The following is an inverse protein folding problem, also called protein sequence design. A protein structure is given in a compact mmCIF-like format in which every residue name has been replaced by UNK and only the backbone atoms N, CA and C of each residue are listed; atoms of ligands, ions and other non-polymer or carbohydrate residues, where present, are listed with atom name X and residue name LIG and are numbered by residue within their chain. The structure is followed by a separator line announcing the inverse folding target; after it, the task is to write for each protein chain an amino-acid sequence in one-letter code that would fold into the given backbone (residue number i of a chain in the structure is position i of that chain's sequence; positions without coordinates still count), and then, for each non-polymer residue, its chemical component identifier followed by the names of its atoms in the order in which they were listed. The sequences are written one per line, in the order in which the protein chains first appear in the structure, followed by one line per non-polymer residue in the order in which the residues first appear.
data_IF_963511635015
#
_entry.id   IF_963511635015
#
_cell.length_a   1.000
_cell.length_b   1.000
_cell.length_c   1.000
_cell.angle_alpha   90.00
_cell.angle_beta   90.00
_cell.angle_gamma   90.00
#
_symmetry.space_group_name_H-M   'P 1'
#
loop_
_entity.id
_entity.type
_entity.pdbx_description
1 polymer ?
#
# COMPACT_ATOMS: atom_id res chain seq x y z
N UNK A 1 8.64 7.71 -15.99
CA UNK A 1 9.32 8.26 -14.79
C UNK A 1 7.76 9.15 -14.43
N UNK A 2 7.23 9.49 -13.77
CA UNK A 2 5.55 10.30 -13.53
C UNK A 2 6.20 11.50 -13.14
N UNK A 3 5.30 12.56 -13.66
CA UNK A 3 5.47 13.79 -12.56
C UNK A 3 4.98 13.94 -11.53
N UNK A 4 6.07 14.83 -9.99
CA UNK A 4 5.71 14.90 -9.05
C UNK A 4 4.95 15.70 -9.07
N UNK A 5 4.18 15.34 -7.92
CA UNK A 5 2.75 16.79 -7.64
C UNK A 5 3.03 16.95 -5.77
N UNK A 6 3.64 17.88 -5.46
CA UNK A 6 3.33 18.15 -3.96
C UNK A 6 2.27 18.98 -3.09
N UNK A 7 1.16 19.32 -4.20
CA UNK A 7 0.18 19.96 -4.16
C UNK A 7 -0.93 18.80 -3.22
N UNK A 8 -1.04 17.95 -2.39
CA UNK A 8 -2.21 16.88 -2.66
C UNK A 8 -3.77 17.32 -1.88
N UNK A 9 -3.70 18.39 -2.22
CA UNK A 9 -5.41 19.25 -2.25
C UNK A 9 -5.97 19.42 -3.45
N UNK A 10 -5.19 19.20 -4.58
CA UNK A 10 -6.02 19.54 -6.10
C UNK A 10 -5.20 18.28 -6.68
N UNK A 11 -5.22 17.18 -6.17
CA UNK A 11 -5.12 15.74 -7.14
C UNK A 11 -6.27 15.90 -8.53
N UNK A 12 -5.44 15.98 -9.56
CA UNK A 12 -6.11 15.13 -10.80
C UNK A 12 -4.92 13.97 -11.78
N UNK A 13 -5.66 12.96 -10.99
CA UNK A 13 -5.12 11.69 -11.64
C UNK A 13 -5.75 10.69 -11.71
N UNK A 14 -5.52 9.65 -12.69
CA UNK A 14 -6.55 8.61 -12.61
C UNK A 14 -5.67 7.62 -11.67
N UNK A 15 -4.21 7.84 -11.27
CA UNK A 15 -3.28 6.74 -10.43
C UNK A 15 -2.35 7.67 -9.42
N UNK A 16 -2.29 7.18 -8.18
CA UNK A 16 -1.50 8.34 -7.71
C UNK A 16 -0.63 7.18 -6.57
N UNK A 17 0.74 7.38 -7.06
CA UNK A 17 1.66 6.65 -6.47
C UNK A 17 2.24 7.52 -5.19
N UNK A 18 2.05 6.63 -3.95
CA UNK A 18 2.90 7.07 -2.99
C UNK A 18 3.71 6.33 -1.86
N UNK A 19 4.47 6.53 -1.62
CA UNK A 19 5.39 6.27 -0.44
C UNK A 19 5.10 6.00 1.23
N UNK A 20 5.20 4.82 1.49
CA UNK A 20 5.05 4.76 2.59
C UNK A 20 6.52 4.46 3.34
N UNK A 21 7.70 4.94 3.32
CA UNK A 21 8.62 4.24 4.15
C UNK A 21 8.80 3.35 5.27
N UNK A 22 7.97 2.68 6.14
CA UNK A 22 7.78 2.72 7.33
C UNK A 22 8.07 1.56 7.35
N UNK A 23 8.83 0.69 8.85
CA UNK A 23 9.31 -0.45 8.77
C UNK A 23 9.40 -0.58 10.35
N UNK A 24 8.57 -0.06 11.29
CA UNK A 24 8.94 0.23 12.67
C UNK A 24 7.80 -1.40 13.61
N UNK A 25 6.77 -1.43 12.00
CA UNK A 25 6.55 -2.84 12.28
C UNK A 25 7.32 -4.19 12.20
N UNK A 26 8.28 -3.91 11.81
CA UNK A 26 9.01 -5.58 11.50
C UNK A 26 9.82 -5.96 13.20
N UNK A 27 10.01 -7.35 13.07
CA UNK A 27 10.43 -7.87 14.43
C UNK A 27 11.86 -8.29 14.32
N UNK A 28 12.36 -8.18 13.07
CA UNK A 28 13.51 -8.62 12.74
C UNK A 28 14.37 -7.23 12.55
N UNK A 29 14.85 -7.51 11.25
CA UNK A 29 15.54 -6.20 10.88
C UNK A 29 14.67 -4.95 10.12
N UNK A 30 15.17 -3.89 10.11
CA UNK A 30 14.32 -3.02 9.36
C UNK A 30 15.59 -2.51 8.26
N UNK A 31 14.77 -1.68 7.14
CA UNK A 31 15.06 -1.67 5.99
C UNK A 31 14.38 -1.32 5.04
N UNK A 32 12.60 -2.27 4.91
CA UNK A 32 12.21 -2.09 4.37
C UNK A 32 11.40 -0.69 4.02
N UNK A 33 11.52 0.42 4.46
CA UNK A 33 11.76 1.97 4.78
C UNK A 33 12.22 2.26 3.62
N UNK A 34 13.02 1.76 2.95
CA UNK A 34 14.15 2.07 2.08
C UNK A 34 12.95 1.69 0.33
N UNK A 35 12.52 0.98 0.57
CA UNK A 35 11.41 0.21 -0.55
C UNK A 35 10.96 1.05 -1.37
N UNK A 36 10.61 2.23 -1.08
CA UNK A 36 10.37 3.67 -1.88
C UNK A 36 10.54 4.07 -2.53
N UNK A 37 12.20 4.53 -2.02
CA UNK A 37 13.15 5.05 -3.12
C UNK A 37 13.76 4.11 -3.94
N UNK A 38 13.86 2.90 -2.83
CA UNK A 38 14.41 1.95 -4.24
C UNK A 38 13.65 1.89 -5.52
N UNK A 39 12.73 1.40 -5.53
CA UNK A 39 11.75 1.32 -6.65
C UNK A 39 11.60 2.69 -7.04
N UNK A 40 11.48 3.73 -6.82
CA UNK A 40 11.67 4.67 -7.64
C UNK A 40 13.39 5.11 -8.40
N UNK A 41 13.55 4.45 -7.86
CA UNK A 41 15.55 4.71 -8.19
C UNK A 41 15.68 3.53 -9.45
N UNK A 42 15.22 2.27 -9.02
CA UNK A 42 15.27 1.29 -9.85
C UNK A 42 14.30 1.66 -11.46
N UNK A 43 12.93 2.37 -11.35
CA UNK A 43 12.16 2.68 -12.40
C UNK A 43 12.91 3.78 -13.27
N UNK A 44 13.97 4.46 -12.87
CA UNK A 44 14.96 4.88 -14.25
C UNK A 44 15.54 4.17 -14.82
N UNK A 45 15.33 2.56 -14.13
CA UNK A 45 16.11 1.92 -15.50
C UNK A 45 15.16 2.10 -17.33
N UNK A 46 13.83 2.00 -16.46
CA UNK A 46 12.88 1.48 -17.62
C UNK A 46 12.53 3.32 -18.04
N UNK A 47 13.06 3.85 -18.81
CA UNK A 47 12.83 5.09 -19.23
C UNK A 47 11.86 5.37 -20.00
N UNK A 48 11.51 4.16 -20.77
CA UNK A 48 10.11 4.64 -21.70
C UNK A 48 8.66 4.47 -20.78
N UNK A 49 8.81 4.58 -19.93
CA UNK A 49 7.36 4.51 -19.15
C UNK A 49 6.28 5.69 -19.46
N UNK A 50 6.72 6.59 -20.08
CA UNK A 50 5.89 7.72 -20.80
C UNK A 50 5.35 6.86 -21.78
N UNK A 51 5.71 5.77 -22.80
CA UNK A 51 5.70 5.10 -23.79
C UNK A 51 4.40 4.21 -23.44
N UNK A 52 4.52 3.85 -22.33
CA UNK A 52 3.18 3.08 -21.68
C UNK A 52 4.14 1.47 -21.82
N UNK A 53 3.32 0.43 -21.61
CA UNK A 53 3.53 -0.68 -21.42
C UNK A 53 2.84 -1.49 -22.83
N UNK A 54 3.98 -2.00 -23.60
CA UNK A 54 2.75 -2.95 -25.11
C UNK A 54 2.62 -4.22 -24.48
N UNK A 55 1.53 -4.58 -24.70
CA UNK A 55 1.10 -6.33 -24.31
C UNK A 55 1.02 -6.60 -25.75
N UNK A 56 2.11 -7.54 -25.93
CA UNK A 56 2.14 -8.32 -27.27
C UNK A 56 0.67 -9.10 -27.69
N UNK A 57 0.31 -9.71 -26.68
CA UNK A 57 -0.95 -10.81 -26.64
C UNK A 57 -2.30 -9.82 -26.74
N UNK A 58 -2.28 -9.41 -26.71
CA UNK A 58 -3.72 -8.06 -27.01
C UNK A 58 -3.24 -6.77 -27.74
N UNK A 59 -2.57 -6.61 -28.67
CA UNK A 59 -2.04 -5.87 -29.48
C UNK A 59 -1.98 -4.11 -28.59
N UNK A 60 -1.81 -4.22 -27.47
CA UNK A 60 -2.68 -2.91 -26.98
C UNK A 60 -1.11 -2.08 -26.00
N UNK A 61 -1.00 -0.83 -26.19
CA UNK A 61 -0.65 0.27 -25.18
C UNK A 61 -1.09 -0.09 -24.20
N UNK A 62 -0.60 -0.14 -22.43
CA UNK A 62 -1.13 0.10 -21.70
C UNK A 62 -0.41 1.07 -20.82
N UNK A 63 -1.13 1.54 -19.66
CA UNK A 63 -0.60 3.25 -18.80
C UNK A 63 0.28 4.07 -20.26
N UNK A 64 0.06 4.29 -21.18
CA UNK A 64 0.92 5.20 -21.98
C UNK A 64 0.26 6.78 -21.16
N UNK A 65 0.97 7.90 -21.32
CA UNK A 65 1.09 8.80 -20.94
C UNK A 65 -0.63 9.75 -22.17
N UNK A 66 -0.43 9.18 -22.71
CA UNK A 66 -1.83 9.58 -23.90
C UNK A 66 -3.48 8.96 -23.08
N UNK A 67 -3.44 7.69 -23.01
CA UNK A 67 -4.44 7.13 -22.06
C UNK A 67 -4.53 6.65 -20.68
N UNK A 68 -3.37 7.50 -19.78
CA UNK A 68 -3.57 7.52 -18.25
C UNK A 68 -2.87 8.53 -17.58
N UNK A 69 -3.53 9.30 -16.92
CA UNK A 69 -2.53 10.49 -16.26
C UNK A 69 -2.07 9.62 -14.47
N UNK A 70 -1.22 9.33 -14.54
CA UNK A 70 -0.11 8.63 -13.58
C UNK A 70 0.15 9.94 -12.78
N UNK A 71 0.36 10.05 -11.68
CA UNK A 71 1.27 10.70 -10.52
C UNK A 71 1.85 10.14 -9.53
N UNK A 72 3.32 10.59 -9.26
CA UNK A 72 3.85 10.03 -7.98
C UNK A 72 3.55 11.61 -7.14
N UNK A 73 3.19 11.62 -5.55
CA UNK A 73 2.52 12.26 -5.16
C UNK A 73 3.89 12.44 -3.65
N UNK A 74 4.69 11.55 -4.17
CA UNK A 74 6.02 11.59 -2.54
C UNK A 74 5.58 10.55 -1.71
N UNK A 75 6.21 10.54 -0.47
CA UNK A 75 6.05 10.06 0.69
C UNK A 75 5.09 10.22 1.48
N UNK A 76 4.44 9.67 2.19
CA UNK A 76 3.69 9.98 4.01
C UNK A 76 4.53 10.49 4.78
N UNK A 77 4.37 11.66 5.35
CA UNK A 77 5.66 12.15 6.89
C UNK A 77 5.27 10.73 7.30
N UNK A 78 6.50 10.13 8.10
CA UNK A 78 6.82 8.89 9.11
C UNK A 78 7.16 9.78 10.53
N UNK A 79 6.46 9.36 11.09
CA UNK A 79 7.58 9.92 12.86
C UNK A 79 8.16 8.89 13.02
N UNK A 80 9.03 8.36 13.07
CA UNK A 80 9.81 7.03 12.79
C UNK A 80 9.39 6.43 14.78
N UNK A 81 9.44 6.86 15.96
CA UNK A 81 9.15 6.93 17.16
C UNK A 81 7.50 6.87 17.56
N UNK A 82 7.16 7.17 16.72
CA UNK A 82 5.62 6.63 16.84
C UNK A 82 4.66 6.29 15.55
N UNK A 83 4.28 5.16 16.05
CA UNK A 83 3.72 3.57 14.91
C UNK A 83 2.33 4.44 14.59
N UNK A 84 1.61 4.99 15.60
CA UNK A 84 0.56 5.44 15.45
C UNK A 84 0.21 7.08 14.66
N UNK A 85 0.88 7.46 14.93
CA UNK A 85 1.08 8.97 13.77
C UNK A 85 1.80 8.87 12.47
N UNK A 86 2.27 7.95 12.45
CA UNK A 86 2.72 7.26 11.37
C UNK A 86 1.89 6.77 10.44
N UNK A 87 1.02 5.79 11.34
CA UNK A 87 -0.18 5.07 10.37
C UNK A 87 -1.52 5.93 10.07
N UNK A 88 -1.52 7.29 11.12
CA UNK A 88 -2.11 8.33 10.78
C UNK A 88 -1.87 9.23 9.61
N UNK A 89 -0.67 9.58 9.63
CA UNK A 89 -0.12 9.90 8.13
C UNK A 89 -0.04 9.69 6.58
N UNK A 90 0.14 7.81 7.09
CA UNK A 90 -0.40 6.80 5.72
C UNK A 90 -1.64 7.09 5.59
N UNK A 91 -2.80 7.21 6.37
CA UNK A 91 -3.99 7.38 6.30
C UNK A 91 -4.30 8.14 5.35
N UNK A 92 -4.10 9.21 5.74
CA UNK A 92 -4.42 10.70 5.55
C UNK A 92 -4.02 10.89 3.70
N UNK A 93 -3.02 10.65 3.65
CA UNK A 93 -2.51 10.59 2.35
C UNK A 93 -3.05 9.57 1.43
N UNK A 94 -3.29 8.70 1.81
CA UNK A 94 -4.08 7.61 1.10
C UNK A 94 -6.06 8.33 0.79
N UNK A 95 -6.39 8.84 1.80
CA UNK A 95 -7.32 9.20 1.75
C UNK A 95 -7.94 10.70 1.00
N UNK A 96 -6.58 11.13 0.97
CA UNK A 96 -6.01 12.36 -0.52
C UNK A 96 -6.83 11.92 -1.42
N UNK A 97 -5.74 10.71 -1.81
CA UNK A 97 -5.73 9.71 -3.35
C UNK A 97 -7.63 9.27 -3.48
N UNK A 98 -8.05 9.05 -2.49
CA UNK A 98 -9.56 8.39 -3.04
C UNK A 98 -10.61 9.65 -2.94
N UNK A 99 -10.35 10.88 -2.29
CA UNK A 99 -11.49 11.85 -2.53
C UNK A 99 -10.99 12.59 -3.97
N UNK A 100 -9.52 12.41 -4.55
CA UNK A 100 -9.57 12.70 -6.20
C UNK A 100 -10.30 11.62 -6.97
N UNK A 101 -10.79 10.50 -6.15
CA UNK A 101 -11.38 8.98 -6.90
C UNK A 101 -10.12 8.94 -8.04
N UNK A 102 -8.96 9.11 -7.67
CA UNK A 102 -7.63 8.42 -8.33
C UNK A 102 -7.63 6.92 -7.65
N UNK A 103 -7.26 5.63 -8.37
CA UNK A 103 -6.30 4.70 -7.52
C UNK A 103 -5.05 4.67 -7.37
N UNK A 104 -5.08 4.86 -5.71
CA UNK A 104 -3.66 4.27 -5.08
C UNK A 104 -2.64 3.45 -5.03
N UNK A 105 -1.79 3.71 -6.15
CA UNK A 105 -0.28 2.75 -5.64
C UNK A 105 0.37 3.03 -4.30
N UNK A 106 0.84 1.92 -3.18
CA UNK A 106 1.59 2.38 -2.50
C UNK A 106 2.63 1.31 -2.59
N UNK A 107 4.06 1.96 -1.99
CA UNK A 107 4.92 1.66 -2.22
C UNK A 107 5.64 1.90 -0.68
N UNK A 108 5.73 0.63 -0.05
CA UNK A 108 6.17 0.19 1.23
C UNK A 108 7.46 0.07 1.27
N UNK A 109 7.57 -0.05 2.65
CA UNK A 109 7.77 -0.25 3.87
C UNK A 109 7.38 -1.49 4.40
N UNK A 110 7.35 -2.22 5.09
CA UNK A 110 6.44 -3.28 5.93
C UNK A 110 5.13 -3.35 5.46
N UNK A 111 4.83 -4.41 6.04
CA UNK A 111 3.21 -5.10 5.39
C UNK A 111 2.59 -4.39 6.29
N UNK A 112 2.75 -3.63 7.71
CA UNK A 112 1.72 -2.98 8.43
C UNK A 112 1.44 -1.90 8.04
N UNK A 113 1.60 -1.25 6.92
CA UNK A 113 1.81 -0.53 6.33
C UNK A 113 -0.02 -0.28 5.54
N UNK A 114 -0.52 -1.63 5.25
CA UNK A 114 -1.76 -1.65 4.64
C UNK A 114 -2.98 -1.72 5.97
N UNK A 115 -2.25 -1.52 7.31
CA UNK A 115 -3.42 -0.93 7.91
C UNK A 115 -3.81 0.18 8.03
N UNK A 116 -3.08 1.07 8.15
CA UNK A 116 -3.82 2.56 7.45
C UNK A 116 -3.92 2.71 6.03
N UNK A 117 -3.89 1.96 5.20
CA UNK A 117 -4.22 1.80 3.69
C UNK A 117 -5.76 1.42 3.93
N UNK A 118 -5.76 0.17 4.37
CA UNK A 118 -6.99 -0.32 4.62
C UNK A 118 -8.38 0.89 5.12
N UNK A 119 -7.81 1.19 6.36
CA UNK A 119 -8.64 2.35 7.15
C UNK A 119 -8.89 3.25 6.64
N UNK A 120 -8.33 3.61 5.62
CA UNK A 120 -8.61 4.89 4.58
C UNK A 120 -10.27 4.79 3.62
N UNK A 121 -10.77 3.28 3.23
CA UNK A 121 -11.58 3.03 2.52
C UNK A 121 -12.54 2.66 3.08
N UNK A 122 -12.71 3.44 4.31
CA UNK A 122 -14.13 3.48 5.57
C UNK A 122 -15.30 4.17 4.59
N UNK A 123 -15.11 4.95 3.96
CA UNK A 123 -16.73 5.67 3.16
C UNK A 123 -16.97 4.48 2.08
N UNK A 124 -16.17 3.27 1.66
CA UNK A 124 -16.45 2.37 0.77
C UNK A 124 -17.45 1.68 1.37
N UNK A 125 -18.93 0.74 0.97
CA UNK A 125 -20.02 0.34 1.73
C UNK A 125 -19.25 -1.53 1.81
N UNK A 126 -18.75 -1.63 0.97
CA UNK A 126 -17.78 -2.82 1.08
C UNK A 126 -16.83 -2.76 -0.34
N UNK A 127 -15.28 -3.60 0.79
CA UNK A 127 -14.42 -3.92 -0.35
C UNK A 127 -14.06 -5.33 0.23
N UNK A 128 -13.26 -6.26 -0.94
CA UNK A 128 -12.74 -7.46 -0.51
C UNK A 128 -11.27 -7.52 -1.01
N UNK A 129 -10.99 -7.78 0.00
CA UNK A 129 -9.42 -7.72 0.10
C UNK A 129 -8.63 -9.07 -0.62
N UNK A 130 -8.12 -8.91 -1.80
CA UNK A 130 -7.09 -9.83 -2.46
C UNK A 130 -5.36 -10.29 -1.91
N UNK A 131 -4.76 -10.80 -1.09
CA UNK A 131 -3.51 -10.38 -0.42
C UNK A 131 -2.75 -11.73 -1.03
N UNK A 132 -1.61 -11.29 -1.80
CA UNK A 132 -0.30 -12.10 -2.04
C UNK A 132 0.66 -12.29 -1.49
N UNK A 133 0.85 -13.43 -0.71
CA UNK A 133 1.51 -13.61 0.57
C UNK A 133 2.17 -14.78 0.85
N UNK A 134 3.19 -15.06 1.43
CA UNK A 134 3.33 -16.48 2.14
C UNK A 134 3.28 -16.80 3.07
N UNK A 135 2.10 -15.42 4.18
CA UNK A 135 1.91 -15.64 5.22
C UNK A 135 0.70 -15.28 5.64
N UNK A 136 -0.22 -15.88 6.16
CA UNK A 136 -1.59 -15.20 6.85
C UNK A 136 -1.51 -13.90 7.19
N UNK A 137 -1.18 -13.37 8.38
CA UNK A 137 -0.55 -11.90 8.67
C UNK A 137 -1.68 -12.09 9.36
N UNK A 138 -2.63 -12.71 9.96
CA UNK A 138 -3.64 -12.92 11.22
C UNK A 138 -3.61 -13.00 12.45
N UNK A 139 -2.35 -12.53 13.07
CA UNK A 139 -2.33 -12.41 14.43
C UNK A 139 -2.82 -11.38 14.89
N UNK A 140 -3.61 -11.73 15.99
CA UNK A 140 -4.15 -10.22 16.52
C UNK A 140 -3.08 -9.30 17.64
N UNK A 141 -2.36 -10.00 18.52
CA UNK A 141 -1.52 -9.40 19.25
C UNK A 141 -0.08 -10.77 19.52
N UNK A 142 1.44 -9.71 19.49
CA UNK A 142 3.02 -10.36 19.59
C UNK A 142 3.14 -9.31 20.32
N UNK A 143 3.71 -10.21 21.23
CA UNK A 143 4.20 -9.30 22.29
C UNK A 143 3.56 -8.14 22.89
N UNK A 144 2.71 -7.44 23.10
CA UNK A 144 1.47 -6.50 23.46
C UNK A 144 1.76 -5.67 22.05
N UNK A 145 2.17 -6.19 20.90
CA UNK A 145 2.05 -5.36 19.87
C UNK A 145 0.58 -5.47 18.88
N UNK A 146 0.08 -4.95 18.25
CA UNK A 146 -1.75 -5.32 17.38
C UNK A 146 -1.11 -4.61 16.03
N UNK A 147 -0.21 -4.04 15.83
CA UNK A 147 -0.06 -3.00 14.75
C UNK A 147 1.81 -3.26 13.60
N UNK A 148 2.03 -4.71 13.96
CA UNK A 148 3.03 -4.67 13.52
C UNK A 148 2.97 -5.44 11.77
N UNK A 149 3.64 -6.23 11.29
CA UNK A 149 4.00 -6.62 10.04
C UNK A 149 3.00 -7.89 10.32
N UNK A 150 3.11 -8.88 11.01
CA UNK A 150 2.02 -9.89 11.39
C UNK A 150 0.47 -9.63 11.24
N UNK A 151 0.22 -8.80 11.55
CA UNK A 151 -1.40 -8.02 11.97
C UNK A 151 -2.11 -7.60 11.26
N UNK A 152 -1.86 -6.78 9.34
CA UNK A 152 -2.92 -6.40 9.08
C UNK A 152 -4.03 -7.13 8.57
N UNK A 153 -4.29 -8.22 8.44
CA UNK A 153 -5.39 -9.19 7.93
C UNK A 153 -6.04 -8.98 8.82
N UNK A 154 -5.49 -9.60 10.24
CA UNK A 154 -6.61 -9.84 11.41
C UNK A 154 -7.32 -8.48 11.58
N UNK A 155 -6.43 -6.85 11.74
CA UNK A 155 -7.27 -5.76 11.56
C UNK A 155 -7.82 -5.37 10.68
N UNK A 156 -7.93 -5.61 8.94
CA UNK A 156 -8.42 -6.15 8.40
C UNK A 156 -10.10 -6.43 8.35
N UNK A 157 -10.43 -7.36 9.35
CA UNK A 157 -10.88 -8.66 9.51
C UNK A 157 -11.93 -8.20 10.45
N UNK A 158 -11.68 -7.00 11.23
CA UNK A 158 -11.73 -6.15 12.05
C UNK A 158 -13.21 -5.02 11.84
N UNK A 159 -13.11 -4.66 10.22
CA UNK A 159 -13.43 -3.31 9.61
C UNK A 159 -15.05 -3.92 8.65
N UNK A 160 -16.14 -3.39 9.33
CA UNK A 160 -17.70 -3.34 8.87
C UNK A 160 -17.55 -3.27 7.25
N UNK A 161 -17.03 -2.86 6.66
CA UNK A 161 -16.97 -2.77 5.69
C UNK A 161 -15.90 -3.27 4.69
N UNK A 162 -15.14 -4.51 5.40
CA UNK A 162 -14.22 -5.72 4.97
C UNK A 162 -15.55 -6.30 4.65
N UNK A 163 -15.86 -6.85 3.38
CA UNK A 163 -16.70 -8.18 3.49
C UNK A 163 -16.12 -9.67 3.23
N UNK A 164 -14.58 -9.76 2.76
CA UNK A 164 -13.78 -10.40 2.59
C UNK A 164 -12.42 -10.59 2.42
N UNK A 165 -11.97 -11.63 3.12
CA UNK A 165 -10.52 -11.46 2.53
C UNK A 165 -9.66 -12.88 2.01
N UNK A 166 -9.41 -12.64 0.74
CA UNK A 166 -8.71 -14.02 -0.40
C UNK A 166 -7.50 -13.84 0.15
N UNK A 167 -6.70 -15.06 0.42
CA UNK A 167 -5.11 -15.54 0.55
C UNK A 167 -5.23 -16.19 -0.21
N UNK A 168 -3.79 -15.94 -1.41
CA UNK A 168 -3.24 -16.97 -2.34
C UNK A 168 -1.66 -16.79 -1.75
N UNK A 169 -1.23 -17.90 -2.06
CA UNK A 169 0.16 -18.19 -1.85
C UNK A 169 0.82 -18.79 -0.50
N UNK A 170 -0.51 -18.60 0.48
CA UNK A 170 0.25 -19.17 1.35
C UNK A 170 0.63 -20.14 2.09
N UNK A 171 2.08 -20.52 2.41
CA UNK A 171 3.02 -21.74 3.18
C UNK A 171 3.37 -21.44 4.34
N UNK A 172 2.93 -20.68 5.02
CA UNK A 172 3.78 -20.81 6.02
C UNK A 172 2.50 -19.99 7.46
N UNK A 173 1.73 -21.03 8.11
CA UNK A 173 0.69 -20.76 9.12
C UNK A 173 1.38 -21.47 10.47
N UNK A 174 1.08 -20.25 11.55
CA UNK A 174 0.96 -20.34 13.05
C UNK A 174 0.26 -21.01 13.60
N UNK A 175 0.00 -21.52 14.80
CA UNK A 175 -1.10 -22.19 15.72
C UNK A 175 -1.63 -20.75 15.79
N UNK A 176 -1.01 -19.86 16.20
CA UNK A 176 -1.78 -18.78 16.48
C UNK A 176 -2.71 -18.14 15.22
N UNK A 177 -2.48 -18.33 14.20
CA UNK A 177 -2.76 -17.50 12.92
C UNK A 177 -4.02 -18.50 12.83
N UNK A 178 -3.87 -19.68 13.40
CA UNK A 178 -5.31 -20.24 12.77
C UNK A 178 -6.54 -20.66 13.79
N UNK A 179 -6.13 -19.60 14.96
CA UNK A 179 -7.42 -19.87 15.32
C UNK A 179 -8.35 -18.58 16.17
N UNK A 180 -7.81 -17.58 14.98
CA UNK A 180 -8.03 -16.11 14.65
C UNK A 180 -9.09 -16.28 12.96
#
# INVERSE_FOLDING_TARGET
KYPYVSDWNNLEADVCILGAPFDSGTQWRSGARMGPRGIREASTLFSFGHAGAYDHEDDVVYLSSENSNIIDIGDADIVHTDTIKSHSNIEFAVRKILKAKAIPIILGGDHSVNIPCINAFDSQDSIHIIQIDAHLDFVDERHGVRYGHGNPMKRASEKKYVSGITQIGIRNVSSTAKEG
#
